data_IF_055247265828
#
_entry.id   IF_055247265828
#
_cell.length_a   1.000
_cell.length_b   1.000
_cell.length_c   1.000
_cell.angle_alpha   90.00
_cell.angle_beta   90.00
_cell.angle_gamma   90.00
#
_symmetry.space_group_name_H-M   'P 1'
#
loop_
_entity.id
_entity.type
_entity.pdbx_description
1 polymer ?
#
# COMPACT_ATOMS: atom_id res chain seq x y z
N UNK A 1 -5.51 19.57 27.08
CA UNK A 1 -4.32 18.73 26.98
C UNK A 1 -3.56 19.06 25.70
N UNK A 2 -2.88 19.15 25.62
CA UNK A 2 -1.50 19.97 24.35
C UNK A 2 -1.45 18.86 24.05
N UNK A 3 -2.16 18.17 22.30
CA UNK A 3 -1.98 17.61 21.52
C UNK A 3 -0.17 17.05 20.63
N UNK A 4 -0.17 16.81 21.38
CA UNK A 4 1.75 16.41 20.66
C UNK A 4 1.24 15.97 19.60
N UNK A 5 1.64 17.35 18.84
CA UNK A 5 2.19 16.63 17.59
C UNK A 5 3.34 15.73 17.03
N UNK A 6 3.24 14.78 16.42
CA UNK A 6 4.43 13.98 15.92
C UNK A 6 4.89 14.94 15.10
N UNK A 7 6.69 14.62 15.33
CA UNK A 7 7.93 15.61 14.50
C UNK A 7 7.69 14.71 13.35
N UNK A 8 7.84 15.43 11.76
CA UNK A 8 8.32 15.20 10.74
C UNK A 8 9.19 13.95 10.74
N UNK A 9 8.77 13.26 10.16
CA UNK A 9 9.46 11.38 9.46
C UNK A 9 10.85 11.92 9.39
N UNK A 10 11.24 13.21 8.36
CA UNK A 10 12.59 13.82 8.46
C UNK A 10 13.65 13.81 9.56
N UNK A 11 12.82 14.54 10.70
CA UNK A 11 13.30 15.32 11.76
C UNK A 11 13.58 14.24 12.43
N UNK A 12 12.91 12.92 12.83
CA UNK A 12 12.84 11.74 13.55
C UNK A 12 13.95 11.17 12.97
N UNK A 13 14.18 10.55 11.89
CA UNK A 13 15.49 10.72 11.02
C UNK A 13 16.53 10.72 11.17
N UNK A 14 16.75 12.16 11.61
CA UNK A 14 17.79 12.99 11.98
C UNK A 14 18.42 13.01 12.88
N UNK A 15 17.07 13.13 14.25
CA UNK A 15 17.87 12.61 15.28
C UNK A 15 17.97 11.28 16.09
N UNK A 16 17.34 10.43 15.01
CA UNK A 16 18.03 8.38 15.27
C UNK A 16 19.74 8.30 14.54
N UNK A 17 19.76 9.27 13.50
CA UNK A 17 21.22 9.44 13.07
C UNK A 17 22.08 9.98 14.11
N UNK A 18 21.63 11.12 14.65
CA UNK A 18 22.23 11.86 15.82
C UNK A 18 22.48 10.89 17.06
N UNK A 19 21.82 10.35 17.43
CA UNK A 19 22.04 9.12 18.45
C UNK A 19 22.72 8.18 17.99
N UNK A 20 22.49 7.45 16.83
CA UNK A 20 23.54 6.67 16.46
C UNK A 20 25.04 6.61 16.04
N UNK A 21 25.41 8.04 16.00
CA UNK A 21 26.38 8.66 15.74
C UNK A 21 26.91 8.72 16.65
N UNK A 22 26.27 8.99 18.03
CA UNK A 22 26.95 9.25 19.48
C UNK A 22 26.99 7.87 20.42
N UNK A 23 26.10 7.19 19.58
CA UNK A 23 26.27 5.60 20.42
C UNK A 23 27.78 4.92 20.28
N UNK A 24 28.20 5.22 18.39
CA UNK A 24 29.59 4.62 18.26
C UNK A 24 30.97 5.10 19.24
N UNK A 25 30.32 6.21 20.18
CA UNK A 25 31.93 6.55 21.06
C UNK A 25 31.57 5.24 22.16
N UNK A 26 30.35 5.04 22.89
CA UNK A 26 29.69 4.12 23.82
C UNK A 26 29.96 2.96 23.39
N UNK A 27 29.81 2.18 22.22
CA UNK A 27 29.12 0.90 22.14
C UNK A 27 30.63 0.30 20.80
N UNK A 28 31.41 -0.57 20.66
CA UNK A 28 32.15 -1.44 20.18
C UNK A 28 31.15 -2.05 18.74
N UNK A 29 32.41 -1.86 17.50
CA UNK A 29 32.03 -2.08 16.67
C UNK A 29 31.74 -3.76 16.71
N UNK A 30 31.24 -4.77 16.15
CA UNK A 30 31.11 -5.77 15.85
C UNK A 30 30.83 -6.61 14.67
N UNK A 31 31.41 -7.98 14.40
CA UNK A 31 31.41 -8.51 13.35
C UNK A 31 31.41 -10.07 13.50
N UNK A 32 29.94 -10.66 12.57
CA UNK A 32 29.84 -11.86 13.02
C UNK A 32 30.96 -12.74 11.73
N UNK A 33 31.65 -14.13 12.48
CA UNK A 33 32.37 -14.28 11.78
C UNK A 33 32.04 -15.84 11.55
N UNK A 34 32.40 -16.35 10.59
CA UNK A 34 32.18 -18.30 10.84
C UNK A 34 33.14 -19.00 11.57
N UNK A 35 33.05 -19.72 13.10
CA UNK A 35 33.79 -20.28 13.80
C UNK A 35 34.42 -21.29 12.58
N UNK A 36 35.55 -21.05 13.21
CA UNK A 36 36.71 -22.14 12.69
C UNK A 36 36.00 -23.38 13.25
N UNK A 37 35.37 -23.98 13.71
CA UNK A 37 34.72 -25.21 14.37
C UNK A 37 33.42 -25.74 13.27
N UNK A 38 33.26 -25.03 12.66
CA UNK A 38 31.81 -24.63 11.77
C UNK A 38 30.50 -24.95 12.53
N UNK A 39 30.64 -24.77 13.72
CA UNK A 39 29.19 -24.71 14.87
C UNK A 39 28.79 -23.52 14.97
N UNK A 40 28.69 -22.61 13.48
CA UNK A 40 27.95 -21.36 13.47
C UNK A 40 28.83 -20.29 13.12
N UNK A 41 27.94 -19.20 13.80
CA UNK A 41 28.58 -17.68 13.38
C UNK A 41 28.74 -17.12 14.71
N UNK A 42 30.47 -16.36 15.32
CA UNK A 42 31.06 -16.28 16.21
C UNK A 42 30.53 -14.83 16.10
N UNK A 43 30.43 -14.10 17.59
CA UNK A 43 30.42 -12.10 17.47
C UNK A 43 31.99 -12.13 17.75
N UNK A 44 32.60 -11.32 16.86
CA UNK A 44 33.84 -10.43 17.45
C UNK A 44 33.71 -8.91 17.42
N UNK A 45 33.99 -8.63 18.58
CA UNK A 45 33.82 -7.25 18.76
C UNK A 45 35.50 -6.27 18.16
N UNK A 46 35.20 -5.36 16.78
CA UNK A 46 36.02 -5.19 16.20
C UNK A 46 36.75 -3.43 16.82
N UNK A 47 37.50 -3.40 16.29
CA UNK A 47 38.10 -1.67 16.40
C UNK A 47 36.63 -0.14 16.55
N UNK A 48 36.33 -0.01 17.60
CA UNK A 48 35.73 1.60 17.71
C UNK A 48 36.02 2.21 16.57
N UNK A 49 35.10 2.91 15.60
CA UNK A 49 35.27 3.63 15.17
C UNK A 49 33.97 4.89 15.01
N UNK A 50 34.92 5.87 15.86
CA UNK A 50 33.66 6.98 16.26
C UNK A 50 32.95 7.76 15.15
N UNK A 51 31.88 7.86 14.96
CA UNK A 51 31.71 8.67 14.04
C UNK A 51 31.38 10.48 14.47
N UNK A 52 31.47 11.38 13.93
CA UNK A 52 31.80 12.72 14.07
C UNK A 52 31.14 13.54 12.93
N UNK A 53 31.97 14.03 12.05
CA UNK A 53 31.22 14.65 10.94
C UNK A 53 31.02 13.87 9.91
N UNK A 54 31.03 12.48 10.08
CA UNK A 54 30.59 11.68 9.05
C UNK A 54 29.26 11.31 8.85
N UNK A 55 28.73 12.52 9.86
CA UNK A 55 27.18 12.62 9.79
C UNK A 55 26.70 13.39 8.62
N UNK A 56 27.11 14.54 8.40
CA UNK A 56 26.76 15.39 7.62
C UNK A 56 27.38 14.71 5.84
N UNK A 57 28.38 13.80 5.91
CA UNK A 57 27.53 13.05 4.67
C UNK A 57 26.82 11.82 4.61
N UNK A 58 26.78 11.46 5.55
CA UNK A 58 25.91 10.13 5.44
C UNK A 58 24.61 9.97 4.59
N UNK A 59 24.05 11.77 4.67
CA UNK A 59 22.47 12.12 3.62
C UNK A 59 23.37 11.85 2.00
N UNK A 60 24.18 12.41 1.92
CA UNK A 60 24.86 12.51 0.49
C UNK A 60 24.97 10.42 0.48
N UNK A 61 26.00 9.59 0.95
CA UNK A 61 26.14 8.65 0.79
C UNK A 61 24.53 7.94 1.21
N UNK A 62 23.61 8.05 1.63
CA UNK A 62 22.31 7.44 1.90
C UNK A 62 21.72 7.58 0.12
N UNK A 63 21.77 8.84 -0.02
CA UNK A 63 21.25 9.51 -1.47
C UNK A 63 21.54 8.59 -2.75
N UNK A 64 23.10 8.58 -2.65
CA UNK A 64 23.52 7.72 -3.75
C UNK A 64 23.20 6.30 -3.79
N UNK A 65 23.01 5.89 -2.44
CA UNK A 65 23.12 4.12 -2.48
C UNK A 65 21.51 3.94 -2.65
N UNK A 66 20.66 5.25 -2.47
CA UNK A 66 19.14 4.40 -2.76
C UNK A 66 18.82 5.74 -3.97
N UNK A 67 19.57 5.82 -5.32
CA UNK A 67 19.76 6.62 -6.38
C UNK A 67 19.00 5.46 -7.44
N UNK A 68 18.59 4.16 -7.20
CA UNK A 68 18.09 3.24 -8.11
C UNK A 68 16.55 3.27 -7.36
N UNK A 69 16.08 3.32 -6.08
CA UNK A 69 14.61 3.70 -5.71
C UNK A 69 14.11 4.84 -6.28
N UNK A 70 15.02 6.24 -5.64
CA UNK A 70 14.78 7.41 -6.27
C UNK A 70 14.18 7.44 -7.48
N UNK A 71 15.31 7.20 -8.56
CA UNK A 71 14.78 7.11 -10.44
C UNK A 71 13.62 6.42 -10.37
N UNK A 72 14.06 5.08 -9.94
CA UNK A 72 12.40 3.97 -10.11
C UNK A 72 10.86 4.90 -9.73
N UNK A 73 10.69 5.11 -8.55
CA UNK A 73 9.44 6.12 -8.02
C UNK A 73 9.15 7.24 -9.14
N UNK A 74 10.24 8.35 -9.53
CA UNK A 74 10.54 9.20 -10.90
C UNK A 74 9.98 8.64 -11.72
N UNK A 75 10.29 7.52 -12.68
CA UNK A 75 10.21 7.21 -13.66
C UNK A 75 8.30 6.22 -13.92
N UNK A 76 8.22 5.52 -12.62
CA UNK A 76 6.99 5.28 -12.53
C UNK A 76 5.77 6.41 -12.15
N UNK A 77 6.19 7.58 -11.68
CA UNK A 77 5.66 8.74 -11.40
C UNK A 77 5.11 9.53 -12.92
N UNK A 78 6.36 9.94 -13.56
CA UNK A 78 5.76 9.83 -15.08
C UNK A 78 5.46 9.16 -15.86
N UNK A 79 5.50 7.85 -15.85
CA UNK A 79 4.91 6.72 -17.01
C UNK A 79 3.40 7.01 -16.25
N UNK A 80 2.84 7.15 -15.14
CA UNK A 80 1.76 7.37 -14.69
C UNK A 80 0.99 8.40 -14.90
N UNK A 81 1.56 9.44 -15.09
CA UNK A 81 1.31 11.09 -15.21
C UNK A 81 1.20 10.92 -16.96
N UNK A 82 1.44 10.38 -17.86
CA UNK A 82 1.16 10.13 -19.53
C UNK A 82 0.33 9.58 -19.11
N UNK A 83 0.45 8.68 -18.72
CA UNK A 83 -0.93 7.54 -19.15
C UNK A 83 -2.36 7.83 -18.25
N UNK A 84 -1.64 8.49 -17.64
CA UNK A 84 -3.34 9.49 -16.94
C UNK A 84 -3.72 10.11 -18.29
N UNK A 85 -3.05 11.11 -18.22
CA UNK A 85 -3.29 12.07 -19.28
C UNK A 85 -3.72 12.00 -20.89
N UNK A 86 -3.12 10.80 -21.18
CA UNK A 86 -4.35 9.97 -21.96
C UNK A 86 -5.46 9.50 -22.35
N UNK A 87 -6.27 9.54 -20.80
CA UNK A 87 -7.21 9.20 -20.39
C UNK A 87 -7.75 7.30 -20.32
N UNK A 88 -6.69 6.36 -21.12
CA UNK A 88 -6.29 5.44 -21.46
C UNK A 88 -6.60 4.53 -19.94
N UNK A 89 -6.52 5.13 -18.69
CA UNK A 89 -7.00 4.78 -17.02
C UNK A 89 -8.66 4.59 -17.30
N UNK A 90 -9.42 5.63 -17.63
CA UNK A 90 -10.59 5.96 -17.20
C UNK A 90 -11.48 5.26 -18.17
N UNK A 91 -10.90 5.05 -19.44
CA UNK A 91 -11.41 4.00 -20.98
C UNK A 91 -11.46 2.13 -19.73
N UNK A 92 -9.75 1.82 -19.60
CA UNK A 92 -9.55 0.59 -19.21
C UNK A 92 -10.63 0.12 -17.93
N UNK A 93 -10.93 1.02 -17.26
CA UNK A 93 -11.72 0.77 -16.12
C UNK A 93 -13.46 1.25 -16.56
N UNK A 94 -13.17 1.71 -17.37
CA UNK A 94 -15.32 1.41 -17.76
C UNK A 94 -14.86 0.05 -18.05
N UNK A 95 -14.32 -0.31 -19.62
CA UNK A 95 -14.72 -1.37 -20.67
C UNK A 95 -14.27 -2.57 -19.06
N UNK A 96 -13.76 -2.51 -18.31
CA UNK A 96 -13.26 -3.81 -17.22
C UNK A 96 -14.37 -4.01 -16.39
N UNK A 97 -14.82 -2.83 -15.75
CA UNK A 97 -16.41 -2.99 -15.12
C UNK A 97 -17.57 -3.49 -16.23
N UNK A 98 -17.74 -2.86 -17.45
CA UNK A 98 -18.59 -3.54 -18.16
C UNK A 98 -18.68 -4.88 -18.43
N UNK A 99 -17.28 -5.41 -18.84
CA UNK A 99 -17.11 -6.59 -18.69
C UNK A 99 -17.05 -7.65 -17.75
N UNK A 100 -16.75 -6.93 -16.60
CA UNK A 100 -16.99 -7.91 -15.09
C UNK A 100 -18.44 -7.34 -14.67
N UNK A 101 -19.03 -6.77 -15.12
CA UNK A 101 -20.60 -6.51 -15.03
C UNK A 101 -21.70 -7.62 -16.04
N UNK A 102 -20.86 -7.82 -16.33
CA UNK A 102 -21.20 -9.04 -17.77
C UNK A 102 -21.94 -10.25 -16.95
N UNK A 103 -20.65 -10.29 -16.22
CA UNK A 103 -21.02 -11.54 -15.21
C UNK A 103 -21.65 -11.61 -14.15
N UNK A 104 -22.53 -11.07 -14.35
CA UNK A 104 -23.42 -10.54 -13.68
C UNK A 104 -25.07 -11.24 -14.35
N UNK A 105 -24.93 -11.86 -15.41
CA UNK A 105 -25.65 -12.81 -15.99
C UNK A 105 -25.75 -14.06 -15.41
N UNK A 106 -24.72 -14.53 -14.85
CA UNK A 106 -24.39 -15.58 -14.18
C UNK A 106 -24.58 -15.40 -12.43
N UNK A 107 -25.83 -16.51 -12.35
CA UNK A 107 -26.76 -16.48 -11.11
C UNK A 107 -25.53 -16.24 -9.76
N UNK A 108 -24.05 -16.65 -10.06
CA UNK A 108 -23.24 -17.06 -9.41
C UNK A 108 -22.61 -15.80 -8.50
N UNK A 109 -22.16 -15.28 -9.92
CA UNK A 109 -21.53 -13.96 -9.36
C UNK A 109 -22.31 -12.59 -8.99
N UNK A 110 -23.64 -12.97 -9.65
CA UNK A 110 -24.57 -11.78 -8.64
C UNK A 110 -25.44 -11.77 -7.61
N UNK A 111 -25.22 -13.34 -7.07
CA UNK A 111 -25.29 -13.56 -5.68
C UNK A 111 -24.40 -12.91 -4.88
N UNK A 112 -22.62 -12.58 -5.17
CA UNK A 112 -21.69 -12.59 -4.36
C UNK A 112 -21.50 -11.11 -4.66
N UNK A 113 -21.82 -10.69 -5.89
CA UNK A 113 -21.57 -8.84 -6.08
C UNK A 113 -20.26 -8.73 -6.26
N UNK A 114 -20.25 -8.31 -8.07
CA UNK A 114 -19.28 -8.10 -8.52
C UNK A 114 -18.13 -7.28 -7.83
N UNK A 115 -18.32 -5.78 -6.99
CA UNK A 115 -17.97 -5.27 -6.41
C UNK A 115 -17.08 -6.09 -5.30
N UNK A 116 -17.51 -6.71 -4.56
CA UNK A 116 -17.15 -7.15 -3.38
C UNK A 116 -16.13 -8.46 -4.33
N UNK A 117 -16.30 -9.09 -5.53
CA UNK A 117 -15.21 -9.92 -6.04
C UNK A 117 -13.88 -9.01 -6.51
N UNK A 118 -14.14 -7.85 -6.84
CA UNK A 118 -13.12 -6.91 -7.50
C UNK A 118 -12.23 -6.49 -6.27
N UNK A 119 -12.72 -6.46 -5.12
CA UNK A 119 -12.14 -6.04 -4.12
C UNK A 119 -11.35 -7.38 -2.98
N UNK A 120 -11.81 -8.45 -3.30
CA UNK A 120 -11.17 -9.53 -3.19
C UNK A 120 -9.77 -9.96 -3.93
N UNK A 121 -10.17 -9.75 -5.47
CA UNK A 121 -9.28 -10.06 -6.82
C UNK A 121 -7.96 -9.02 -5.94
N UNK A 122 -8.31 -8.22 -6.04
CA UNK A 122 -7.44 -6.83 -6.11
C UNK A 122 -6.37 -7.30 -4.93
N UNK A 123 -7.19 -7.24 -3.77
CA UNK A 123 -6.55 -7.27 -2.26
C UNK A 123 -5.90 -8.51 -2.00
N UNK A 124 -5.77 -10.04 -3.03
CA UNK A 124 -5.03 -10.85 -2.80
C UNK A 124 -4.08 -10.98 -3.99
N UNK A 125 -4.16 -10.01 -4.84
CA UNK A 125 -3.07 -9.59 -5.73
C UNK A 125 -2.06 -8.50 -5.22
N UNK A 126 -2.17 -7.93 -4.51
CA UNK A 126 -1.52 -6.76 -3.94
C UNK A 126 -0.84 -7.59 -2.86
N UNK A 127 -1.72 -8.61 -1.68
CA UNK A 127 -1.43 -9.43 -0.53
C UNK A 127 -0.14 -10.30 -1.40
N UNK A 128 -0.16 -10.76 -2.67
CA UNK A 128 0.80 -11.71 -2.61
C UNK A 128 2.04 -10.93 -3.02
N UNK A 129 1.58 -10.16 -3.87
CA UNK A 129 2.82 -9.19 -3.95
C UNK A 129 3.59 -8.30 -2.80
N UNK A 130 2.76 -8.27 -1.75
CA UNK A 130 3.78 -7.52 -0.48
C UNK A 130 4.40 -9.19 0.28
N UNK A 131 3.54 -9.67 0.29
CA UNK A 131 4.56 -11.11 0.63
C UNK A 131 5.85 -11.67 0.00
N UNK A 132 5.45 -11.80 -1.47
CA UNK A 132 6.74 -12.18 -2.24
C UNK A 132 8.10 -10.52 -2.48
N UNK A 133 6.96 -9.72 -2.64
CA UNK A 133 8.54 -8.40 -3.16
C UNK A 133 8.29 -8.04 -1.86
N UNK A 134 7.42 -7.46 -1.26
CA UNK A 134 7.99 -6.54 -0.17
C UNK A 134 7.12 -4.91 -0.58
N UNK A 135 6.54 -4.81 -1.88
CA UNK A 135 6.30 -3.83 -2.80
C UNK A 135 5.40 -2.67 -1.92
N UNK A 136 6.16 -1.85 -0.67
CA UNK A 136 5.68 -0.33 0.02
C UNK A 136 5.32 0.60 -0.81
N UNK A 137 6.66 1.13 -1.55
CA UNK A 137 6.77 2.35 -2.33
C UNK A 137 5.99 2.12 -3.49
N UNK A 138 5.32 0.54 -4.63
CA UNK A 138 4.86 1.15 -5.47
C UNK A 138 3.18 0.98 -5.31
N UNK A 139 2.84 0.69 -4.10
CA UNK A 139 1.83 1.02 -3.58
C UNK A 139 0.93 2.12 -3.63
N UNK A 140 1.91 3.07 -3.67
CA UNK A 140 1.42 4.77 -3.71
C UNK A 140 1.06 4.83 -5.14
N UNK A 141 1.46 4.19 -6.21
CA UNK A 141 1.78 4.47 -7.55
C UNK A 141 -0.38 4.03 -8.19
N UNK A 142 -0.15 3.04 -7.24
CA UNK A 142 -1.55 1.57 -8.10
C UNK A 142 -2.65 1.91 -7.19
N UNK A 143 -2.45 2.80 -6.17
CA UNK A 143 -3.59 3.67 -5.56
C UNK A 143 -4.62 4.37 -5.89
N UNK A 144 -3.77 5.56 -6.66
CA UNK A 144 -3.30 6.35 -7.65
C UNK A 144 -5.02 5.79 -9.25
N UNK A 145 -4.95 4.59 -8.99
CA UNK A 145 -5.66 3.83 -10.44
C UNK A 145 -6.91 3.07 -9.51
N UNK A 146 -6.41 2.54 -8.23
CA UNK A 146 -7.54 1.57 -7.99
C UNK A 146 -8.51 2.38 -7.38
N UNK A 147 -8.06 3.64 -6.85
CA UNK A 147 -9.20 4.56 -6.20
C UNK A 147 -10.05 5.37 -7.04
N UNK A 148 -9.77 5.44 -8.56
CA UNK A 148 -10.85 5.64 -9.37
C UNK A 148 -11.82 4.51 -9.60
N UNK A 149 -11.17 3.31 -9.55
CA UNK A 149 -12.15 2.28 -9.34
C UNK A 149 -12.79 1.89 -8.89
N UNK A 150 -12.43 1.91 -7.46
CA UNK A 150 -13.55 1.93 -6.19
C UNK A 150 -14.49 2.77 -6.17
N UNK A 151 -14.37 4.08 -6.65
CA UNK A 151 -15.42 5.16 -6.76
C UNK A 151 -16.36 5.05 -7.48
N UNK A 152 -15.86 3.98 -8.67
CA UNK A 152 -16.77 4.15 -10.09
C UNK A 152 -17.68 2.68 -9.91
N UNK A 153 -17.28 1.90 -8.78
CA UNK A 153 -18.15 0.73 -8.46
C UNK A 153 -18.92 0.96 -7.15
N UNK A 154 -19.03 2.29 -6.77
CA UNK A 154 -19.91 3.17 -6.06
C UNK A 154 -19.49 2.84 -4.21
N UNK A 155 -18.25 2.32 -4.26
CA UNK A 155 -17.01 2.39 -3.17
C UNK A 155 -16.62 4.27 -2.53
N UNK A 156 -16.50 4.33 -1.20
CA UNK A 156 -15.58 5.90 -1.09
C UNK A 156 -14.08 5.04 -1.39
N UNK A 157 -13.29 6.41 -1.44
CA UNK A 157 -11.92 6.05 -1.74
C UNK A 157 -10.80 5.49 -0.86
N UNK A 158 -11.47 5.43 0.37
CA UNK A 158 -10.83 4.78 1.56
C UNK A 158 -10.81 3.35 0.91
N UNK A 159 -12.24 2.76 0.54
CA UNK A 159 -11.62 1.18 0.38
C UNK A 159 -10.96 1.14 -0.98
N UNK A 160 -10.66 1.97 -1.71
CA UNK A 160 -9.90 2.02 -2.76
C UNK A 160 -8.44 2.01 -2.26
N UNK A 161 -7.89 2.57 -1.06
CA UNK A 161 -6.91 2.57 -0.89
C UNK A 161 -6.72 1.19 0.08
N UNK A 162 -7.59 0.48 0.65
CA UNK A 162 -7.62 -0.41 1.13
C UNK A 162 -6.97 -1.71 0.31
N UNK A 163 -7.48 -1.51 -0.58
CA UNK A 163 -7.47 -2.45 -1.53
C UNK A 163 -6.06 -2.80 -2.08
N UNK A 164 -5.15 -2.07 -1.93
CA UNK A 164 -3.80 -1.70 -2.45
C UNK A 164 -2.83 -1.58 -0.95
N UNK A 165 -3.06 -0.49 -0.39
CA UNK A 165 -2.23 -0.43 0.52
C UNK A 165 -2.22 -1.81 1.84
N UNK A 166 -3.47 -1.59 2.51
CA UNK A 166 -4.02 -2.84 3.45
C UNK A 166 -3.26 -3.82 3.13
N UNK A 167 -3.92 -4.01 2.03
CA UNK A 167 -4.21 -5.13 1.18
C UNK A 167 -1.95 -6.23 1.14
N UNK A 168 -1.31 -5.31 0.42
CA UNK A 168 0.63 -5.02 0.28
C UNK A 168 1.13 -4.78 1.69
N UNK A 169 0.64 -4.18 2.29
CA UNK A 169 1.13 -4.30 3.71
C UNK A 169 0.50 -5.20 5.09
N UNK A 170 -0.34 -5.66 5.05
CA UNK A 170 -1.20 -7.17 4.99
C UNK A 170 -0.08 -8.49 4.73
N UNK A 171 -0.13 -8.71 3.58
CA UNK A 171 1.00 -9.56 3.12
C UNK A 171 2.29 -9.44 3.26
N UNK A 172 3.00 -7.99 2.75
CA UNK A 172 4.71 -8.22 3.74
C UNK A 172 4.39 -8.65 5.40
N UNK A 173 3.73 -8.32 5.94
CA UNK A 173 3.63 -8.66 7.56
C UNK A 173 3.45 -10.38 7.62
N UNK A 174 2.92 -10.83 6.43
CA UNK A 174 3.19 -12.19 6.80
C UNK A 174 4.19 -12.81 6.10
N UNK A 175 4.84 -12.35 5.20
CA UNK A 175 6.39 -12.35 4.68
C UNK A 175 6.49 -14.03 4.43
N UNK A 176 5.59 -14.46 3.52
CA UNK A 176 5.64 -15.83 3.31
C UNK A 176 7.48 -16.24 2.55
N UNK A 177 7.20 -15.31 1.75
CA UNK A 177 8.68 -15.83 0.43
C UNK A 177 9.28 -14.55 0.31
N UNK A 178 9.15 -13.34 1.20
CA UNK A 178 10.12 -11.96 1.34
C UNK A 178 11.55 -12.50 1.20
N UNK A 179 12.32 -12.44 0.20
CA UNK A 179 13.89 -12.73 0.18
C UNK A 179 14.81 -11.72 1.24
N UNK A 180 13.98 -10.39 1.40
CA UNK A 180 14.60 -9.59 2.06
C UNK A 180 14.25 -9.33 3.43
N UNK A 181 13.27 -10.30 4.29
CA UNK A 181 13.16 -10.38 5.56
C UNK A 181 13.11 -11.44 5.57
N UNK A 182 12.45 -12.75 5.16
CA UNK A 182 12.71 -14.30 5.67
C UNK A 182 14.13 -14.59 4.82
N UNK A 183 14.00 -14.70 4.16
CA UNK A 183 15.39 -15.18 3.34
C UNK A 183 16.63 -14.91 4.18
N UNK A 184 17.10 -13.86 4.57
CA UNK A 184 18.56 -13.02 5.22
C UNK A 184 17.96 -13.57 6.66
N UNK A 185 16.39 -13.46 7.22
CA UNK A 185 16.86 -14.18 8.67
C UNK A 185 17.14 -15.70 8.76
N UNK A 186 17.01 -16.18 7.54
CA UNK A 186 16.96 -18.46 7.60
C UNK A 186 18.78 -17.75 6.93
N UNK A 187 19.45 -17.13 5.77
CA UNK A 187 20.67 -17.31 6.03
C UNK A 187 21.16 -17.31 7.31
N UNK A 188 21.09 -16.23 8.37
CA UNK A 188 21.89 -15.68 9.59
C UNK A 188 22.00 -16.83 10.30
N UNK A 189 20.55 -17.39 10.17
CA UNK A 189 20.37 -18.55 11.18
C UNK A 189 20.75 -20.06 11.12
N UNK A 190 21.64 -20.06 8.99
CA UNK A 190 21.85 -21.39 8.98
C UNK A 190 20.43 -22.15 8.71
N UNK A 191 19.71 -21.95 8.48
CA UNK A 191 18.12 -22.94 7.97
C UNK A 191 18.31 -22.65 6.34
N UNK A 192 17.55 -23.99 6.31
CA UNK A 192 17.42 -24.29 4.89
C UNK A 192 16.40 -22.26 3.91
N UNK A 193 16.74 -22.70 2.83
CA UNK A 193 16.24 -21.23 2.33
C UNK A 193 14.52 -22.01 2.24
N UNK A 194 13.53 -21.11 2.65
CA UNK A 194 12.07 -21.32 2.43
C UNK A 194 11.68 -22.53 3.58
N UNK A 195 12.34 -23.38 4.29
CA UNK A 195 11.78 -24.02 5.47
C UNK A 195 10.38 -23.45 6.09
N UNK A 196 9.64 -24.26 6.21
CA UNK A 196 8.45 -23.45 6.87
C UNK A 196 7.73 -22.91 6.26
N UNK A 197 7.98 -23.22 4.57
CA UNK A 197 6.92 -22.11 4.25
C UNK A 197 5.15 -22.22 4.13
N UNK A 198 5.00 -23.84 4.15
CA UNK A 198 3.59 -23.92 4.32
C UNK A 198 2.94 -23.34 5.64
N UNK A 199 3.55 -23.54 7.20
CA UNK A 199 3.47 -22.50 8.44
C UNK A 199 2.81 -20.77 7.69
N UNK A 200 3.81 -20.47 6.83
CA UNK A 200 4.07 -19.23 6.51
C UNK A 200 2.72 -19.02 5.82
N UNK A 201 2.49 -19.84 4.95
CA UNK A 201 1.15 -19.59 4.30
C UNK A 201 0.02 -19.46 4.45
N UNK A 202 0.37 -20.54 5.55
CA UNK A 202 -1.15 -20.31 6.31
C UNK A 202 -1.24 -19.39 7.29
N UNK A 203 -0.30 -18.88 7.78
CA UNK A 203 -0.77 -17.43 8.82
C UNK A 203 -0.74 -16.24 7.93
N UNK A 204 -0.24 -16.27 6.50
CA UNK A 204 -0.41 -15.58 5.89
C UNK A 204 -1.79 -15.49 5.12
N UNK A 205 -2.61 -16.52 4.73
CA UNK A 205 -3.95 -16.51 4.69
C UNK A 205 -4.89 -16.68 5.71
N UNK A 206 -4.23 -16.66 7.27
CA UNK A 206 -5.39 -16.20 8.50
C UNK A 206 -5.28 -14.59 8.20
N UNK A 207 -4.18 -13.78 7.78
CA UNK A 207 -3.76 -12.24 8.34
C UNK A 207 -4.92 -11.80 6.61
N UNK A 208 -4.53 -12.24 5.42
CA UNK A 208 -5.22 -11.81 4.12
C UNK A 208 -6.53 -12.42 4.66
N UNK A 209 -7.14 -13.20 5.06
CA UNK A 209 -8.70 -13.60 5.39
C UNK A 209 -9.39 -12.46 6.72
N UNK A 210 -8.71 -12.16 7.48
CA UNK A 210 -8.90 -11.26 8.39
C UNK A 210 -9.25 -9.31 7.84
N UNK A 211 -8.00 -9.55 7.08
CA UNK A 211 -8.02 -8.17 6.28
C UNK A 211 -8.82 -7.83 5.08
N UNK A 212 -9.61 -8.78 4.62
CA UNK A 212 -10.12 -8.98 3.74
C UNK A 212 -11.39 -8.26 4.24
N UNK A 213 -11.98 -9.55 4.71
CA UNK A 213 -13.23 -9.74 6.03
C UNK A 213 -13.44 -8.41 6.46
N UNK A 214 -12.82 -7.58 6.76
CA UNK A 214 -12.41 -6.61 7.85
C UNK A 214 -13.15 -5.06 6.81
N UNK A 215 -12.52 -5.39 5.14
CA UNK A 215 -12.73 -4.39 4.14
C UNK A 215 -13.96 -4.45 3.44
N UNK A 216 -14.45 -5.79 3.37
CA UNK A 216 -15.64 -6.10 2.69
C UNK A 216 -16.58 -5.87 3.70
N UNK A 217 -16.77 -5.69 5.23
CA UNK A 217 -17.55 -5.02 6.30
C UNK A 217 -17.68 -3.75 6.15
N UNK A 218 -16.76 -3.16 5.88
CA UNK A 218 -16.18 -1.76 5.49
C UNK A 218 -17.05 -1.07 4.41
N UNK A 219 -16.43 -1.89 3.10
CA UNK A 219 -17.53 -1.26 2.00
C UNK A 219 -19.05 -1.43 1.97
N UNK A 220 -19.25 -2.50 2.75
CA UNK A 220 -20.96 -2.64 2.47
C UNK A 220 -21.27 -1.93 3.58
N UNK A 221 -21.16 -1.22 4.48
CA UNK A 221 -21.24 -0.67 5.68
C UNK A 221 -21.91 0.88 4.85
N UNK A 222 -20.26 1.70 3.78
CA UNK A 222 -20.20 2.72 3.37
C UNK A 222 -21.12 2.26 2.08
N UNK A 223 -21.51 1.56 1.04
CA UNK A 223 -22.11 1.53 0.53
C UNK A 223 -23.68 1.47 0.63
N UNK A 224 -23.82 1.43 1.66
CA UNK A 224 -25.55 1.39 2.30
C UNK A 224 -25.61 2.44 3.28
N UNK A 225 -24.42 3.12 3.44
CA UNK A 225 -24.45 4.66 4.18
C UNK A 225 -23.60 5.12 3.81
N UNK A 226 -23.44 6.29 2.54
CA UNK A 226 -22.49 7.02 2.30
C UNK A 226 -21.65 7.87 3.76
N UNK A 227 -22.71 8.11 4.62
CA UNK A 227 -22.32 9.59 5.44
C UNK A 227 -21.63 8.70 6.82
N UNK A 228 -21.45 7.55 6.69
CA UNK A 228 -20.31 6.62 7.52
C UNK A 228 -18.81 6.69 7.13
N UNK A 229 -18.44 7.21 5.71
CA UNK A 229 -17.16 7.62 5.49
C UNK A 229 -16.99 8.54 6.07
N UNK A 230 -15.25 8.48 6.32
CA UNK A 230 -14.42 9.93 7.34
C UNK A 230 -14.75 10.47 5.91
N UNK A 231 -14.30 10.62 4.77
CA UNK A 231 -14.12 11.76 3.67
C UNK A 231 -15.49 11.37 2.96
N UNK A 232 -16.79 11.44 3.26
CA UNK A 232 -17.81 11.76 3.08
C UNK A 232 -17.95 13.46 2.73
N UNK A 233 -18.58 13.80 1.49
CA UNK A 233 -18.49 15.10 1.20
C UNK A 233 -17.43 15.45 0.01
N UNK A 234 -16.50 16.72 0.24
CA UNK A 234 -15.71 17.52 -0.50
C UNK A 234 -14.68 16.50 -1.03
N UNK A 235 -14.12 15.73 -0.78
CA UNK A 235 -13.04 14.54 -1.07
C UNK A 235 -13.72 13.20 -1.81
N UNK A 236 -14.75 12.95 -1.53
CA UNK A 236 -15.33 12.02 -2.15
C UNK A 236 -15.99 12.31 -3.31
N UNK A 237 -16.37 13.65 -3.24
CA UNK A 237 -17.36 14.16 -4.63
C UNK A 237 -16.27 14.97 -5.47
N UNK A 238 -14.94 15.17 -5.36
CA UNK A 238 -13.79 15.51 -6.00
C UNK A 238 -13.51 14.32 -6.92
N UNK A 239 -13.71 12.93 -6.25
CA UNK A 239 -12.91 11.76 -7.14
C UNK A 239 -14.48 10.95 -7.97
N UNK A 240 -15.33 11.62 -7.41
CA UNK A 240 -16.93 10.71 -8.72
C UNK A 240 -16.92 12.15 -9.94
N UNK A 241 -16.23 13.55 -9.44
CA UNK A 241 -16.32 14.64 -10.60
C UNK A 241 -15.08 14.19 -11.24
N UNK A 242 -13.89 14.01 -10.73
CA UNK A 242 -12.80 13.92 -11.73
C UNK A 242 -12.97 13.25 -12.75
N UNK A 243 -12.15 13.95 -13.79
CA UNK A 243 -12.27 13.70 -15.22
C UNK A 243 -11.71 12.25 -14.88
N UNK A 244 -12.98 11.24 -16.16
CA UNK A 244 -12.64 9.72 -15.70
C UNK A 244 -13.46 9.13 -15.04
N UNK A 245 -14.18 9.37 -13.81
CA UNK A 245 -15.43 8.59 -13.34
C UNK A 245 -16.89 9.13 -14.12
N UNK A 246 -17.39 8.37 -14.64
CA UNK A 246 -18.42 8.04 -14.69
C UNK A 246 -19.36 7.56 -13.44
N UNK A 247 -20.25 8.46 -13.09
CA UNK A 247 -21.23 7.97 -11.93
C UNK A 247 -21.88 6.44 -12.04
N UNK A 248 -21.69 5.85 -11.64
CA UNK A 248 -22.16 4.59 -11.70
C UNK A 248 -24.01 4.77 -11.68
N UNK A 249 -24.52 4.66 -13.06
CA UNK A 249 -25.62 4.65 -12.85
C UNK A 249 -26.61 4.69 -12.09
N UNK A 250 -27.20 5.43 -11.30
CA UNK A 250 -28.03 6.16 -10.41
C UNK A 250 -29.21 4.83 -10.83
N UNK A 251 -30.06 3.92 -10.12
CA UNK A 251 -31.66 3.04 -10.34
C UNK A 251 -32.41 5.02 -10.16
N UNK A 252 -32.97 5.40 -11.15
CA UNK A 252 -33.59 6.49 -11.21
C UNK A 252 -34.77 6.52 -10.07
N UNK A 253 -34.05 7.66 -8.99
CA UNK A 253 -35.22 8.45 -7.83
C UNK A 253 -34.37 9.28 -7.51
N UNK A 254 -33.39 10.22 -7.98
CA UNK A 254 -33.19 11.66 -7.59
C UNK A 254 -33.42 12.73 -8.90
N UNK A 255 -33.65 12.83 -9.54
CA UNK A 255 -33.55 13.93 -10.84
C UNK A 255 -35.16 14.16 -10.90
N UNK A 256 -35.01 15.86 -10.14
CA UNK A 256 -35.99 16.58 -9.48
C UNK A 256 -35.76 17.11 -8.11
N UNK A 257 -35.37 18.29 -8.47
CA UNK A 257 -35.23 19.74 -7.16
C UNK A 257 -34.13 20.51 -7.32
N UNK A 258 -33.57 20.57 -8.59
CA UNK A 258 -32.46 21.56 -8.49
C UNK A 258 -32.32 22.97 -9.82
N UNK A 259 -33.57 22.08 -10.57
CA UNK A 259 -33.78 23.46 -11.69
C UNK A 259 -34.48 24.29 -11.67
N UNK A 260 -35.32 24.56 -10.76
CA UNK A 260 -36.37 25.71 -10.59
C UNK A 260 -35.89 26.99 -9.95
N UNK A 261 -34.72 27.29 -9.79
CA UNK A 261 -34.04 28.25 -9.39
C UNK A 261 -33.27 29.60 -9.86
N UNK A 262 -33.16 29.32 -11.49
CA UNK A 262 -31.80 29.66 -12.17
C UNK A 262 -32.79 30.59 -13.02
N UNK A 263 -33.72 31.18 -12.91
CA UNK A 263 -34.85 32.12 -13.70
C UNK A 263 -36.21 33.06 -13.02
N UNK A 264 -35.02 34.08 -11.77
CA UNK A 264 -35.90 35.00 -11.38
C UNK A 264 -34.88 36.41 -10.96
N UNK A 265 -34.10 36.90 -11.67
CA UNK A 265 -33.88 38.32 -11.56
C UNK A 265 -32.71 39.16 -12.29
N UNK A 266 -33.82 40.00 -13.41
CA UNK A 266 -33.06 41.33 -14.02
C UNK A 266 -31.86 41.33 -14.56
#
# INVERSE_FOLDING_TARGET
MKTFKTPNTYVIIFFILILCAAATWFVPGGEYIESADGSGVEYTETESAPQTWQIASALYTGFTQQAGIIVFVLIIGGAFFIVNSTKAIDTGIMRFIGRASSLERYRFFRSIGIGNMIIVMVMLLFGVFGAVFGMSEETIAFTAIIIPLAVSLGYDPIVGVCMVYVAAHTGFAGAMLNPFTVGIAQEMSGLQLFSGIGYRTLCWAILMAIAIVTVLLYARRVKKNPEISPVYGPVWDQWKHSPGNVPAATNGRAAGSADAAAGASV
#
